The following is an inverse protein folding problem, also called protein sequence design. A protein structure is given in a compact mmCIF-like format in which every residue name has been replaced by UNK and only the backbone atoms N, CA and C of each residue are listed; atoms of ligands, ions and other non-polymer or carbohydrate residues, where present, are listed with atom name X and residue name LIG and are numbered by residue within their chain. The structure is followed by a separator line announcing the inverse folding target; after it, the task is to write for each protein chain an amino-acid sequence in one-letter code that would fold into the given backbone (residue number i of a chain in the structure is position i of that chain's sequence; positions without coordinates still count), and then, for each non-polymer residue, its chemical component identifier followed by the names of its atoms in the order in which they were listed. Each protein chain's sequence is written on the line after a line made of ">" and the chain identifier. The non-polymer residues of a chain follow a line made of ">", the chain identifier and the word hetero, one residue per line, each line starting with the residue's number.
data_IF_044515873981
#
_entry.id   IF_044515873981
#
_cell.length_a   1.000
_cell.length_b   1.000
_cell.length_c   1.000
_cell.angle_alpha   90.00
_cell.angle_beta   90.00
_cell.angle_gamma   90.00
#
_symmetry.space_group_name_H-M   'P 1'
#
loop_
_entity.id
_entity.type
_entity.pdbx_description
1 polymer ?
#
# COMPACT_ATOMS: atom_id res chain seq x y z
N UNK A 1 17.97 -13.52 11.43
CA UNK A 1 17.31 -12.32 11.77
C UNK A 1 16.00 -12.76 11.55
N UNK A 2 15.05 -11.63 12.23
CA UNK A 2 14.14 -11.39 12.50
C UNK A 2 13.04 -10.64 11.94
N UNK A 3 12.16 -10.98 11.19
CA UNK A 3 10.80 -10.64 10.41
C UNK A 3 11.16 -9.16 10.71
N UNK A 4 10.87 -8.47 12.23
CA UNK A 4 10.77 -7.06 12.43
C UNK A 4 12.08 -6.40 12.00
N UNK A 5 13.45 -7.17 12.31
CA UNK A 5 14.80 -6.77 11.76
C UNK A 5 14.77 -6.47 10.52
N UNK A 6 14.50 -7.64 9.53
CA UNK A 6 14.43 -7.90 8.04
C UNK A 6 13.20 -6.58 7.48
N UNK A 7 12.29 -6.22 8.16
CA UNK A 7 11.68 -4.88 8.00
C UNK A 7 11.97 -3.18 7.82
N UNK A 8 12.84 -2.84 9.26
CA UNK A 8 13.37 -1.82 9.65
C UNK A 8 14.93 -1.60 8.65
N UNK A 9 15.25 -3.09 8.32
CA UNK A 9 16.28 -2.78 7.32
C UNK A 9 16.12 -2.45 5.71
N UNK A 10 14.98 -2.71 5.25
CA UNK A 10 14.76 -2.64 4.06
C UNK A 10 13.88 -1.17 4.29
N UNK A 11 13.08 -0.62 4.87
CA UNK A 11 12.67 1.09 5.76
C UNK A 11 13.91 1.93 5.47
N UNK A 12 14.82 1.24 6.29
CA UNK A 12 16.30 2.24 6.29
C UNK A 12 16.62 2.47 4.69
N UNK A 13 16.89 1.29 3.92
CA UNK A 13 17.69 0.88 3.10
C UNK A 13 16.92 1.95 2.29
N UNK A 14 15.81 1.85 1.88
CA UNK A 14 14.60 2.34 0.66
C UNK A 14 14.17 3.74 0.98
N UNK A 15 14.33 4.24 1.83
CA UNK A 15 13.39 5.59 2.67
C UNK A 15 14.63 6.48 3.01
N UNK A 16 15.50 5.86 3.67
CA UNK A 16 16.94 6.79 3.81
C UNK A 16 18.04 6.51 2.95
N UNK A 17 18.55 5.45 3.01
CA UNK A 17 19.89 5.37 2.65
C UNK A 17 19.95 5.38 0.78
N UNK A 18 18.90 4.44 0.19
CA UNK A 18 19.07 4.60 -1.30
C UNK A 18 19.01 6.13 -1.94
N UNK A 19 17.69 7.45 -1.45
CA UNK A 19 17.42 8.30 -1.48
C UNK A 19 18.99 9.21 -1.39
N UNK A 20 19.22 9.49 -0.48
CA UNK A 20 20.78 10.14 0.27
C UNK A 20 21.69 9.52 -0.47
N UNK A 21 22.25 8.22 -0.77
CA UNK A 21 23.23 7.99 -2.14
C UNK A 21 23.27 8.83 -3.35
N UNK A 22 21.82 8.12 -3.78
CA UNK A 22 21.56 8.45 -5.22
C UNK A 22 21.72 10.02 -5.53
N UNK A 23 20.89 11.12 -4.23
CA UNK A 23 21.21 12.47 -4.26
C UNK A 23 22.92 12.59 -4.24
N UNK A 24 23.76 12.07 -3.23
CA UNK A 24 24.94 12.25 -3.38
C UNK A 24 25.87 11.90 -4.32
N UNK A 25 25.32 11.29 -5.64
CA UNK A 25 25.70 10.69 -6.87
C UNK A 25 26.10 12.48 -7.47
N UNK A 26 25.14 13.34 -7.38
CA UNK A 26 24.86 14.47 -8.27
C UNK A 26 25.84 15.33 -8.20
N UNK A 27 26.39 15.24 -6.58
CA UNK A 27 27.86 16.14 -6.62
C UNK A 27 29.10 15.87 -7.14
N UNK A 28 28.95 14.50 -7.27
CA UNK A 28 30.33 13.75 -7.36
C UNK A 28 30.59 13.56 -9.08
N UNK A 29 29.37 12.89 -9.68
CA UNK A 29 29.14 13.28 -10.88
C UNK A 29 29.37 14.32 -11.68
N UNK A 30 30.28 14.78 -12.36
CA UNK A 30 30.79 15.75 -13.11
C UNK A 30 29.80 15.80 -14.25
N UNK A 31 30.18 14.99 -15.02
CA UNK A 31 29.86 15.15 -16.72
C UNK A 31 28.51 14.61 -17.00
N UNK A 32 27.44 13.94 -16.03
CA UNK A 32 26.25 13.81 -16.61
C UNK A 32 25.76 14.27 -15.26
N UNK A 33 25.60 15.46 -14.56
CA UNK A 33 25.20 16.10 -13.67
C UNK A 33 23.53 16.29 -13.48
N UNK A 34 23.28 16.51 -14.54
CA UNK A 34 21.94 16.40 -15.18
C UNK A 34 20.90 15.35 -14.85
N UNK A 35 21.65 14.58 -15.78
CA UNK A 35 21.04 12.94 -15.24
C UNK A 35 20.59 12.36 -13.85
N UNK A 36 22.64 12.61 -13.19
CA UNK A 36 22.14 12.33 -11.92
C UNK A 36 20.87 13.68 -10.89
N UNK A 37 20.88 14.40 -11.52
CA UNK A 37 19.42 15.30 -10.58
C UNK A 37 19.00 14.43 -11.04
N UNK A 38 18.16 14.19 -12.34
CA UNK A 38 16.72 13.74 -12.57
C UNK A 38 16.67 12.51 -12.21
N UNK A 39 17.58 11.72 -11.67
CA UNK A 39 17.72 10.35 -11.55
C UNK A 39 17.14 10.34 -9.53
N UNK A 40 17.86 11.19 -9.27
CA UNK A 40 17.15 11.98 -7.75
C UNK A 40 16.36 12.10 -7.41
N UNK A 41 15.75 13.38 -8.19
CA UNK A 41 14.19 13.67 -8.52
C UNK A 41 13.62 12.40 -8.33
N UNK A 42 13.59 11.45 -9.56
CA UNK A 42 12.98 10.12 -9.83
C UNK A 42 12.52 9.35 -8.54
N UNK A 43 13.45 9.34 -7.96
CA UNK A 43 13.77 8.38 -6.49
C UNK A 43 13.29 8.88 -5.38
N UNK A 44 13.43 10.32 -5.25
CA UNK A 44 12.93 11.27 -4.43
C UNK A 44 11.22 10.79 -4.23
N UNK A 45 10.77 11.10 -5.35
CA UNK A 45 8.81 11.08 -5.56
C UNK A 45 8.94 9.70 -5.34
N UNK A 46 9.44 8.77 -6.14
CA UNK A 46 9.15 7.44 -6.32
C UNK A 46 8.75 6.90 -4.57
N UNK A 47 9.74 7.60 -3.54
CA UNK A 47 10.08 6.97 -2.35
C UNK A 47 8.31 7.74 -1.51
N UNK A 48 8.70 8.83 -1.59
CA UNK A 48 7.76 9.77 -1.12
C UNK A 48 6.36 9.16 -1.34
N UNK A 49 5.76 8.68 -2.95
CA UNK A 49 4.59 8.43 -3.23
C UNK A 49 4.20 6.98 -2.83
N UNK A 50 4.84 6.22 -3.02
CA UNK A 50 5.02 4.42 -2.74
C UNK A 50 5.48 3.86 -1.59
N UNK A 51 6.78 4.65 -1.09
CA UNK A 51 7.10 4.47 0.46
C UNK A 51 6.38 3.80 1.40
N UNK A 52 6.93 3.27 2.42
CA UNK A 52 6.07 2.26 3.34
C UNK A 52 5.60 3.50 4.52
N UNK A 53 4.76 4.69 4.64
CA UNK A 53 4.74 5.57 5.63
C UNK A 53 4.20 5.43 6.80
N UNK A 54 3.41 4.29 6.73
CA UNK A 54 2.73 4.36 7.78
C UNK A 54 3.12 4.00 9.35
N UNK A 55 5.16 3.67 9.31
CA UNK A 55 5.71 4.05 10.19
C UNK A 55 5.86 4.92 11.13
N UNK A 56 5.16 5.94 10.23
CA UNK A 56 6.04 7.52 10.49
C UNK A 56 5.23 8.42 10.68
N UNK A 57 5.49 9.76 10.84
CA UNK A 57 4.29 10.84 11.54
C UNK A 57 4.35 11.73 9.99
N UNK A 58 3.41 12.00 9.87
CA UNK A 58 3.38 13.24 8.85
C UNK A 58 4.31 13.83 8.73
N UNK A 59 4.24 14.80 9.44
CA UNK A 59 5.40 16.10 9.96
C UNK A 59 6.63 15.54 9.70
N UNK A 60 7.15 14.16 9.81
CA UNK A 60 8.20 13.57 9.76
C UNK A 60 8.54 13.98 8.22
N UNK A 61 7.52 13.06 7.72
CA UNK A 61 7.84 12.59 5.92
C UNK A 61 7.84 13.67 5.39
N UNK A 62 7.29 14.79 5.26
CA UNK A 62 7.59 16.13 5.03
C UNK A 62 8.50 17.06 4.90
N UNK A 63 8.87 16.68 6.53
CA UNK A 63 10.18 17.55 6.42
C UNK A 63 11.31 17.01 5.82
N UNK A 64 11.44 15.63 5.76
CA UNK A 64 12.26 14.60 5.27
C UNK A 64 12.15 14.84 3.43
N UNK A 65 11.07 14.60 3.18
CA UNK A 65 10.86 15.45 1.67
C UNK A 65 11.43 16.82 1.75
N UNK A 66 11.24 17.86 1.64
CA UNK A 66 11.70 18.85 1.89
C UNK A 66 13.10 18.92 2.11
N UNK A 67 13.74 18.36 2.69
CA UNK A 67 15.37 18.52 3.33
C UNK A 67 15.96 17.63 1.96
N UNK A 68 15.45 16.20 1.28
CA UNK A 68 15.91 15.71 0.47
C UNK A 68 15.64 17.31 -1.38
N UNK A 69 14.53 17.29 -1.33
CA UNK A 69 14.68 18.59 -2.38
C UNK A 69 15.47 20.30 -1.86
N UNK A 70 15.85 20.16 -0.73
CA UNK A 70 16.74 21.36 -0.48
C UNK A 70 18.13 20.72 -1.03
N UNK A 71 18.73 19.46 -0.54
CA UNK A 71 19.92 18.85 -1.36
C UNK A 71 20.17 18.98 -2.76
N UNK A 72 18.88 18.56 -3.64
CA UNK A 72 18.85 18.61 -5.17
C UNK A 72 18.92 19.68 -5.12
N UNK A 73 18.14 21.12 -4.60
CA UNK A 73 18.29 22.72 -5.48
C UNK A 73 19.52 22.87 -5.52
N UNK A 74 20.37 22.12 -4.11
CA UNK A 74 21.57 23.06 -3.62
C UNK A 74 22.66 22.29 -4.85
N UNK A 75 22.76 20.94 -5.00
CA UNK A 75 23.47 20.32 -5.78
C UNK A 75 23.10 20.84 -7.48
N UNK A 76 21.99 21.42 -7.48
CA UNK A 76 21.80 22.34 -8.84
C UNK A 76 22.39 23.31 -9.15
N UNK A 77 22.04 24.14 -7.92
CA UNK A 77 22.69 25.75 -7.83
C UNK A 77 24.62 25.12 -7.82
N UNK A 78 24.78 24.48 -7.59
CA UNK A 78 26.45 23.86 -7.90
C UNK A 78 26.80 23.76 -9.25
N UNK A 79 26.26 23.17 -9.62
CA UNK A 79 26.53 22.68 -10.67
C UNK A 79 25.83 23.73 -12.04
N UNK A 80 25.34 24.83 -11.92
CA UNK A 80 25.22 25.36 -12.26
C UNK A 80 26.10 27.38 -12.80
N UNK A 81 26.70 26.67 -11.01
CA UNK A 81 27.53 28.12 -10.82
C UNK A 81 29.10 27.83 -11.29
N UNK A 82 29.48 25.92 -11.50
CA UNK A 82 30.84 26.01 -11.09
C UNK A 82 30.93 24.92 -12.63
N UNK A 83 30.05 24.71 -13.33
CA UNK A 83 29.72 24.16 -14.66
C UNK A 83 30.64 24.81 -15.47
N UNK A 84 31.88 25.14 -16.13
CA UNK A 84 32.59 25.31 -17.22
C UNK A 84 32.34 24.13 -18.07
N UNK A 85 32.14 24.33 -19.35
CA UNK A 85 32.40 23.42 -20.37
C UNK A 85 32.69 22.10 -19.56
N UNK A 86 32.35 20.79 -19.64
CA UNK A 86 32.40 19.25 -19.28
C UNK A 86 32.44 18.66 -20.77
N UNK A 87 32.70 17.59 -21.14
CA UNK A 87 32.41 16.77 -22.59
C UNK A 87 31.34 15.25 -21.75
N UNK A 88 30.39 15.17 -22.48
CA UNK A 88 29.70 14.07 -21.82
C UNK A 88 30.42 12.75 -22.17
N UNK A 89 30.99 11.87 -21.03
CA UNK A 89 31.57 10.56 -21.15
C UNK A 89 30.31 9.81 -21.80
N UNK A 90 30.16 9.16 -23.06
CA UNK A 90 29.30 8.66 -23.77
C UNK A 90 29.29 6.97 -22.93
N UNK A 91 30.10 6.68 -22.37
CA UNK A 91 29.81 4.73 -21.83
C UNK A 91 29.44 5.10 -20.56
N UNK A 92 28.99 6.80 -19.61
CA UNK A 92 28.25 6.30 -18.59
C UNK A 92 27.05 7.14 -19.05
N UNK A 93 27.05 7.85 -20.18
CA UNK A 93 25.92 8.72 -20.43
C UNK A 93 24.56 7.76 -20.84
N UNK A 94 24.72 6.42 -21.73
CA UNK A 94 23.91 5.50 -21.95
C UNK A 94 23.20 5.17 -20.84
N UNK A 95 23.93 4.34 -19.81
CA UNK A 95 23.44 3.47 -18.58
C UNK A 95 22.47 4.93 -17.72
N UNK A 96 23.06 5.95 -17.40
CA UNK A 96 22.08 6.80 -17.05
C UNK A 96 20.69 6.78 -17.41
N UNK A 97 20.97 7.52 -18.88
CA UNK A 97 19.80 7.45 -19.68
C UNK A 97 18.83 6.54 -19.37
N UNK A 98 19.24 5.39 -19.99
CA UNK A 98 17.87 4.31 -19.47
C UNK A 98 17.71 4.12 -18.29
N UNK A 99 18.72 3.95 -17.45
CA UNK A 99 18.24 3.81 -15.75
C UNK A 99 17.50 5.35 -15.35
N UNK A 100 17.16 6.60 -16.06
CA UNK A 100 16.40 7.59 -15.94
C UNK A 100 15.32 7.38 -16.72
N UNK A 101 14.91 7.16 -17.86
CA UNK A 101 13.70 6.60 -18.51
C UNK A 101 13.00 5.20 -17.92
N UNK A 102 13.76 4.33 -17.02
CA UNK A 102 13.09 3.17 -16.21
C UNK A 102 12.71 3.67 -14.98
N UNK A 103 13.13 4.67 -14.51
CA UNK A 103 12.54 5.64 -13.03
C UNK A 103 11.57 6.34 -13.43
N UNK A 104 11.36 6.66 -14.97
CA UNK A 104 10.18 7.56 -14.87
C UNK A 104 9.22 7.16 -15.48
N UNK A 105 9.32 5.85 -16.10
CA UNK A 105 8.15 4.84 -16.74
C UNK A 105 8.00 4.37 -15.32
N UNK A 106 8.69 4.31 -13.89
CA UNK A 106 7.66 3.77 -12.83
C UNK A 106 6.92 4.87 -12.41
N UNK A 107 7.37 5.84 -11.95
CA UNK A 107 6.80 6.98 -11.74
C UNK A 107 5.73 7.55 -12.47
N UNK A 108 5.73 7.64 -14.00
CA UNK A 108 3.84 7.55 -14.82
C UNK A 108 2.86 6.21 -14.06
N UNK A 109 3.58 4.91 -13.84
CA UNK A 109 2.52 3.98 -13.51
C UNK A 109 2.06 4.74 -12.35
N UNK A 110 3.11 5.02 -11.30
CA UNK A 110 2.61 5.47 -9.87
C UNK A 110 1.19 6.58 -10.46
N UNK A 111 1.99 7.54 -10.97
CA UNK A 111 0.55 8.63 -11.14
C UNK A 111 -0.80 8.21 -11.77
N UNK A 112 -0.63 6.99 -12.70
CA UNK A 112 -1.98 6.31 -13.58
C UNK A 112 -2.55 5.61 -12.03
N UNK A 113 -1.93 4.88 -10.93
CA UNK A 113 -2.65 4.46 -10.51
C UNK A 113 -3.91 5.66 -9.27
N UNK A 114 -3.03 6.88 -9.21
CA UNK A 114 -3.47 7.84 -8.50
C UNK A 114 -4.90 8.94 -9.34
N UNK A 115 -4.39 9.30 -10.87
CA UNK A 115 -5.30 10.02 -11.36
C UNK A 115 -5.99 9.69 -12.20
N UNK A 116 -5.95 8.23 -13.07
CA UNK A 116 -6.82 7.23 -13.92
C UNK A 116 -8.05 7.08 -12.82
N UNK A 117 -9.03 7.24 -14.16
CA UNK A 117 -10.43 6.66 -13.52
C UNK A 117 -10.59 5.18 -13.97
N UNK A 118 -10.66 4.24 -13.01
CA UNK A 118 -10.86 3.34 -13.91
C UNK A 118 -12.24 2.71 -14.67
N UNK A 119 -12.41 1.81 -15.74
CA UNK A 119 -13.91 1.79 -16.36
C UNK A 119 -14.76 1.65 -15.55
N UNK A 120 -14.76 1.28 -14.84
CA UNK A 120 -16.13 0.14 -13.54
C UNK A 120 -15.48 1.07 -12.26
N UNK A 121 -16.14 1.88 -11.83
CA UNK A 121 -15.90 2.04 -10.29
C UNK A 121 -17.36 2.35 -9.36
N UNK A 122 -17.36 1.36 -8.01
CA UNK A 122 -18.01 0.94 -7.12
C UNK A 122 -18.12 1.80 -6.21
N UNK A 123 -18.60 2.38 -5.79
CA UNK A 123 -18.87 3.27 -4.78
C UNK A 123 -19.26 2.25 -3.57
N UNK A 124 -18.42 2.62 -2.27
CA UNK A 124 -19.21 1.21 -0.95
C UNK A 124 -19.36 2.88 0.45
N UNK A 125 -19.37 1.96 1.32
CA UNK A 125 -19.40 2.81 2.67
C UNK A 125 -17.90 2.56 3.17
N UNK A 126 -17.05 3.13 3.68
CA UNK A 126 -15.93 2.82 4.11
C UNK A 126 -16.03 2.08 5.20
N UNK A 127 -15.42 0.77 5.51
CA UNK A 127 -15.63 -0.09 5.93
C UNK A 127 -15.48 0.27 7.98
N UNK A 128 -15.26 1.62 8.32
CA UNK A 128 -14.82 2.29 9.27
C UNK A 128 -15.46 3.70 9.64
N UNK A 129 -15.72 3.82 11.11
CA UNK A 129 -16.27 5.16 11.11
C UNK A 129 -15.63 6.11 12.31
N UNK A 130 -15.43 7.18 12.26
CA UNK A 130 -14.92 8.29 13.36
C UNK A 130 -13.48 8.01 13.49
N UNK A 131 -12.43 8.75 12.75
CA UNK A 131 -11.10 8.78 12.72
C UNK A 131 -10.37 8.70 10.95
N UNK A 132 -8.95 9.07 11.53
CA UNK A 132 -8.27 9.13 10.07
C UNK A 132 -7.44 7.47 9.76
N UNK A 133 -7.97 7.12 8.81
CA UNK A 133 -7.50 5.98 7.78
C UNK A 133 -6.59 5.90 6.87
N UNK A 134 -5.40 5.41 6.90
CA UNK A 134 -4.39 5.18 5.72
C UNK A 134 -4.71 4.33 4.92
N UNK A 135 -4.57 4.19 3.86
CA UNK A 135 -4.49 3.10 2.83
C UNK A 135 -2.80 2.51 2.41
N UNK A 136 -2.72 1.79 3.23
CA UNK A 136 -1.23 1.01 2.91
C UNK A 136 -0.63 0.20 1.75
N UNK A 137 -1.98 -0.66 0.98
CA UNK A 137 -2.06 -0.79 -0.14
C UNK A 137 -2.81 -0.79 -0.82
N UNK A 138 -2.97 -0.54 -1.89
CA UNK A 138 -4.18 0.09 -2.99
C UNK A 138 -4.33 0.65 -4.31
N UNK A 139 -5.21 0.36 -5.19
CA UNK A 139 -5.41 1.58 -6.50
C UNK A 139 -4.99 -0.40 -7.33
N UNK A 140 -4.76 -0.14 -8.72
CA UNK A 140 -4.53 -0.89 -9.62
C UNK A 140 -3.26 -1.73 -9.19
N UNK A 141 -3.03 -2.47 -8.68
CA UNK A 141 -2.21 -3.38 -8.44
C UNK A 141 -1.01 -4.13 -10.09
N UNK A 142 -2.52 -4.40 -11.22
CA UNK A 142 -1.49 -4.39 -12.46
C UNK A 142 -0.85 -3.40 -12.50
N UNK A 143 -1.12 -2.06 -12.70
CA UNK A 143 -0.32 -1.20 -13.46
C UNK A 143 1.10 -0.61 -12.74
N UNK A 144 0.78 -0.75 -10.94
CA UNK A 144 2.29 -0.34 -10.40
C UNK A 144 2.23 -1.45 -8.42
N UNK A 145 2.87 -2.04 -9.22
CA UNK A 145 3.06 -3.53 -7.64
C UNK A 145 3.61 -2.58 -6.93
N UNK A 146 4.37 -1.12 -7.18
CA UNK A 146 5.10 -0.12 -5.94
C UNK A 146 4.02 0.48 -4.96
N UNK A 147 2.63 1.04 -5.75
CA UNK A 147 1.11 0.75 -5.51
C UNK A 147 0.52 -0.16 -4.40
N UNK A 148 0.60 -1.11 -5.50
CA UNK A 148 -0.32 -2.49 -4.30
C UNK A 148 -0.07 -3.57 -5.37
N UNK A 149 0.41 -4.55 -4.53
CA UNK A 149 1.46 -5.72 -4.66
C UNK A 149 0.33 -7.42 -4.69
N UNK A 150 -1.19 -7.28 -4.40
CA UNK A 150 -1.82 -7.95 -3.92
C UNK A 150 -2.09 -8.88 -5.41
N UNK A 151 -2.11 -7.98 -6.62
CA UNK A 151 -1.88 -8.66 -8.08
C UNK A 151 -1.05 -9.76 -8.11
N UNK A 152 0.35 -9.89 -7.65
CA UNK A 152 1.60 -10.26 -7.54
C UNK A 152 1.87 -11.52 -6.83
N UNK A 153 1.18 -11.32 -5.90
CA UNK A 153 0.98 -11.99 -4.58
C UNK A 153 1.05 -13.67 -5.19
N UNK A 154 2.31 -14.06 -4.57
CA UNK A 154 2.57 -15.48 -4.65
C UNK A 154 2.11 -16.61 -3.50
N UNK A 155 0.88 -17.45 -4.34
CA UNK A 155 0.28 -18.55 -3.70
C UNK A 155 1.27 -19.35 -4.04
N UNK A 156 1.63 -19.79 -2.56
CA UNK A 156 3.06 -21.48 -2.59
C UNK A 156 4.01 -21.39 -3.59
N UNK A 157 4.77 -19.98 -3.47
CA UNK A 157 5.81 -20.26 -4.18
C UNK A 157 5.74 -20.11 -5.72
N UNK A 158 4.18 -20.03 -5.91
CA UNK A 158 4.73 -20.34 -8.37
C UNK A 158 3.88 -18.51 -8.03
N UNK A 159 4.41 -18.19 -8.84
CA UNK A 159 4.36 -16.93 -9.49
C UNK A 159 2.93 -17.18 -10.38
N UNK A 160 2.03 -16.67 -9.81
CA UNK A 160 0.76 -16.58 -10.38
C UNK A 160 -0.24 -15.20 -9.91
N UNK A 161 -0.85 -14.54 -11.04
CA UNK A 161 -1.41 -13.91 -11.12
C UNK A 161 -2.38 -13.83 -10.42
N UNK A 162 -2.73 -13.30 -9.10
CA UNK A 162 -4.91 -13.41 -8.69
C UNK A 162 -5.67 -12.09 -9.00
N UNK A 163 -6.27 -12.66 -10.35
CA UNK A 163 -7.33 -10.86 -11.15
C UNK A 163 -7.75 -10.85 -9.92
N UNK A 164 -8.45 -11.77 -8.73
CA UNK A 164 -9.59 -10.85 -8.19
C UNK A 164 -9.10 -10.60 -7.09
N UNK A 165 -8.13 -10.14 -6.98
CA UNK A 165 -6.76 -9.10 -5.76
C UNK A 165 -6.86 -8.20 -6.73
N UNK A 166 -7.25 -7.95 -7.97
CA UNK A 166 -6.89 -6.51 -8.82
C UNK A 166 -6.56 -5.36 -7.68
N UNK A 167 -7.75 -4.92 -6.84
CA UNK A 167 -7.90 -4.07 -6.26
C UNK A 167 -8.03 -4.10 -4.94
N UNK A 168 -7.76 -5.22 -4.52
CA UNK A 168 -7.23 -5.46 -2.87
C UNK A 168 -6.91 -4.18 -2.01
N UNK A 169 -7.34 -4.30 -1.27
CA UNK A 169 -7.22 -2.60 -0.40
C UNK A 169 -6.83 -3.11 1.18
N UNK A 170 -5.70 -2.79 1.87
CA UNK A 170 -5.54 -2.60 3.38
C UNK A 170 -5.26 -1.37 3.79
N UNK A 171 -6.01 -1.57 4.93
CA UNK A 171 -6.37 -0.23 5.68
C UNK A 171 -5.77 -0.28 7.05
N UNK A 172 -5.10 0.74 7.74
CA UNK A 172 -5.08 1.06 9.01
C UNK A 172 -5.46 2.25 9.84
N UNK A 173 -5.91 2.23 10.63
CA UNK A 173 -6.19 3.04 11.61
C UNK A 173 -5.00 4.12 11.29
N UNK A 174 -4.74 5.82 11.13
CA UNK A 174 -3.93 6.53 10.97
C UNK A 174 -3.95 7.47 12.04
N UNK A 175 -3.64 6.97 13.19
CA UNK A 175 -2.92 7.67 14.33
C UNK A 175 -1.43 8.86 14.37
N UNK A 176 -1.95 9.90 14.23
CA UNK A 176 -0.36 10.93 14.04
C UNK A 176 0.07 10.69 15.43
N UNK A 177 -0.30 10.21 16.80
CA UNK A 177 0.55 10.22 17.76
C UNK A 177 1.31 8.94 18.07
N UNK A 178 0.95 7.99 17.61
CA UNK A 178 1.45 6.79 17.61
C UNK A 178 2.94 6.61 18.11
N UNK A 179 3.24 6.72 19.29
CA UNK A 179 4.17 6.54 19.63
C UNK A 179 5.38 5.55 19.18
N UNK A 180 4.96 4.46 18.95
CA UNK A 180 5.47 2.79 18.99
C UNK A 180 5.78 3.12 17.47
N UNK A 181 7.12 2.91 17.32
CA UNK A 181 7.33 2.14 15.90
C UNK A 181 7.72 0.79 15.85
N UNK A 182 6.65 0.08 15.08
CA UNK A 182 6.60 -1.55 14.90
C UNK A 182 6.61 -2.05 15.90
N UNK A 183 5.41 -2.09 16.55
CA UNK A 183 4.84 -2.74 18.21
C UNK A 183 4.95 -3.78 18.09
N UNK A 184 5.26 -4.84 18.74
CA UNK A 184 4.87 -6.52 18.70
C UNK A 184 3.58 -7.09 19.46
N UNK A 185 2.72 -5.65 20.11
CA UNK A 185 1.08 -6.32 20.51
C UNK A 185 0.38 -5.98 19.09
N UNK A 186 -0.22 -6.83 19.43
CA UNK A 186 -1.38 -6.55 18.76
C UNK A 186 -2.37 -5.13 19.22
N UNK A 187 -2.66 -5.23 20.50
CA UNK A 187 -3.08 -3.74 21.38
C UNK A 187 -2.34 -2.39 21.16
N UNK A 188 -1.00 -2.52 20.61
CA UNK A 188 -0.52 -1.39 20.26
C UNK A 188 -0.98 -0.61 19.33
N UNK A 189 -1.80 -1.31 18.10
CA UNK A 189 -2.01 -1.57 17.06
C UNK A 189 -3.46 -0.43 17.06
N UNK A 190 -3.80 0.81 16.28
CA UNK A 190 -5.39 1.36 16.77
C UNK A 190 -6.25 0.88 15.59
N UNK A 191 -5.87 0.36 14.73
CA UNK A 191 -6.65 -0.39 14.05
C UNK A 191 -6.99 -1.62 14.93
N UNK A 192 -6.15 -2.54 15.71
CA UNK A 192 -6.26 -3.87 16.16
C UNK A 192 -7.77 -3.25 17.32
N UNK A 193 -8.97 -4.74 16.79
CA UNK A 193 -9.97 -3.96 17.73
C UNK A 193 -10.98 -3.30 17.41
N UNK A 194 -11.09 -2.45 15.90
CA UNK A 194 -11.59 -1.63 15.82
C UNK A 194 -12.82 -2.04 15.24
N UNK A 195 -14.15 -1.42 15.28
CA UNK A 195 -15.25 -1.96 14.85
C UNK A 195 -15.29 -1.73 13.16
N UNK A 196 -15.48 -3.04 12.77
CA UNK A 196 -16.18 -3.12 11.06
C UNK A 196 -17.30 -2.77 10.52
N UNK A 197 -18.07 -2.39 9.54
CA UNK A 197 -19.06 -1.67 9.39
C UNK A 197 -19.23 -2.49 7.51
N UNK A 198 -20.48 -2.55 7.58
CA UNK A 198 -20.71 -3.30 5.92
C UNK A 198 -20.64 -2.57 5.12
N UNK A 199 -19.80 -3.03 4.27
CA UNK A 199 -19.40 -1.82 3.30
C UNK A 199 -20.51 -1.40 1.81
N UNK A 200 -21.64 -2.55 2.12
CA UNK A 200 -22.68 -2.98 0.91
C UNK A 200 -23.29 -3.50 1.12
N UNK A 201 -24.51 -3.23 0.60
CA UNK A 201 -26.23 -4.07 1.07
C UNK A 201 -25.42 -5.21 0.60
N UNK A 202 -26.36 -6.74 0.85
CA UNK A 202 -26.16 -8.43 0.05
C UNK A 202 -26.57 -9.55 1.65
N UNK A 203 -26.06 -10.50 1.45
CA UNK A 203 -26.53 -11.30 2.21
C UNK A 203 -24.56 -12.10 2.30
N UNK A 204 -24.80 -12.72 3.61
CA UNK A 204 -23.52 -12.93 4.17
C UNK A 204 -23.58 -14.48 3.11
N UNK A 205 -22.29 -14.54 2.57
CA UNK A 205 -21.93 -15.80 1.70
C UNK A 205 -21.37 -16.64 2.07
N UNK A 206 -20.11 -16.15 2.83
CA UNK A 206 -19.22 -16.98 4.01
C UNK A 206 -18.28 -16.45 5.41
N UNK A 207 -18.73 -17.24 6.44
CA UNK A 207 -17.95 -16.66 7.74
C UNK A 207 -16.76 -17.68 8.05
N UNK A 208 -15.77 -17.11 8.24
CA UNK A 208 -14.47 -17.94 8.53
C UNK A 208 -14.00 -17.12 9.77
N UNK A 209 -14.12 -17.40 11.22
CA UNK A 209 -14.14 -17.30 12.65
C UNK A 209 -13.01 -17.62 13.64
N UNK A 210 -12.56 -18.58 13.01
CA UNK A 210 -11.81 -19.39 14.79
C UNK A 210 -10.00 -19.40 14.24
N UNK A 211 -10.09 -18.84 12.87
CA UNK A 211 -8.21 -18.65 13.43
C UNK A 211 -7.90 -17.88 14.43
N UNK A 212 -6.84 -17.87 14.98
CA UNK A 212 -6.17 -16.86 16.32
C UNK A 212 -5.16 -15.84 14.94
N UNK A 213 -5.30 -14.74 15.86
CA UNK A 213 -4.58 -13.73 15.90
C UNK A 213 -3.12 -13.91 15.68
N UNK A 214 -2.47 -13.31 14.94
CA UNK A 214 -0.87 -13.84 15.17
C UNK A 214 -0.54 -12.78 16.19
N UNK A 215 1.32 -12.81 16.26
CA UNK A 215 1.75 -12.26 16.82
C UNK A 215 2.33 -11.75 15.56
N UNK A 216 2.62 -10.00 15.99
CA UNK A 216 3.35 -9.22 14.80
C UNK A 216 4.45 -9.62 14.53
N UNK A 217 4.89 -9.55 13.53
CA UNK A 217 6.31 -9.53 13.06
C UNK A 217 7.20 -11.07 13.20
N UNK A 218 5.82 -12.33 13.61
CA UNK A 218 6.27 -13.87 14.21
C UNK A 218 6.71 -14.57 12.85
N UNK A 219 6.26 -14.18 12.06
CA UNK A 219 7.23 -14.86 10.67
C UNK A 219 6.34 -15.89 10.11
N UNK A 220 5.49 -16.67 10.67
CA UNK A 220 5.27 -17.43 10.54
C UNK A 220 3.27 -17.65 10.67
N UNK A 221 2.88 -17.06 9.32
CA UNK A 221 1.67 -17.12 9.28
C UNK A 221 0.89 -17.73 8.22
N UNK A 222 -0.49 -18.71 8.59
CA UNK A 222 -1.41 -19.13 7.77
C UNK A 222 -1.19 -18.28 6.53
N UNK A 223 -1.40 -18.72 5.15
CA UNK A 223 -1.77 -19.02 4.15
C UNK A 223 -2.75 -18.75 3.48
N UNK A 224 -3.50 -17.60 3.94
CA UNK A 224 -4.88 -17.34 3.93
C UNK A 224 -5.65 -16.14 4.26
N UNK A 225 -6.59 -15.81 4.23
CA UNK A 225 -6.89 -14.28 4.08
C UNK A 225 -7.51 -14.04 5.69
N UNK A 226 -6.85 -15.36 6.57
CA UNK A 226 -7.41 -15.47 8.24
C UNK A 226 -8.95 -15.32 7.80
N UNK A 227 -9.19 -14.87 9.62
CA UNK A 227 -10.94 -14.81 9.85
C UNK A 227 -11.50 -13.68 8.54
N UNK A 228 -12.74 -14.23 7.76
CA UNK A 228 -12.99 -13.58 6.62
C UNK A 228 -14.84 -13.70 6.68
N UNK A 229 -15.28 -12.48 6.07
CA UNK A 229 -16.83 -12.58 5.74
C UNK A 229 -16.76 -12.03 4.55
N UNK A 230 -17.26 -12.83 3.93
CA UNK A 230 -17.85 -12.31 2.23
C UNK A 230 -18.72 -12.06 2.29
N UNK A 231 -19.91 -10.85 1.66
CA UNK A 231 -20.87 -10.83 1.22
C UNK A 231 -21.09 -10.53 0.13
N UNK A 232 -22.14 -11.45 -0.49
CA UNK A 232 -22.76 -11.65 -2.12
C UNK A 232 -24.17 -10.42 -1.97
N UNK A 233 -23.79 -9.97 -3.67
CA UNK A 233 -24.97 -9.00 -3.90
C UNK A 233 -25.21 -8.92 -5.81
N UNK A 234 -25.71 -10.20 -6.03
CA UNK A 234 -25.80 -10.54 -7.11
C UNK A 234 -24.79 -11.37 -7.92
N UNK A 235 -23.72 -11.03 -9.10
CA UNK A 235 -22.79 -11.58 -8.74
C UNK A 235 -21.52 -10.75 -8.39
N UNK A 236 -21.54 -9.72 -7.36
CA UNK A 236 -20.61 -9.22 -7.08
C UNK A 236 -20.04 -9.73 -5.44
N UNK A 237 -18.97 -9.86 -4.95
CA UNK A 237 -18.54 -10.51 -3.86
C UNK A 237 -17.39 -9.86 -3.00
N UNK A 238 -17.66 -9.46 -1.82
CA UNK A 238 -17.09 -8.33 -0.88
C UNK A 238 -16.33 -9.06 -0.22
N UNK A 239 -14.94 -9.60 0.00
CA UNK A 239 -14.44 -9.99 0.96
C UNK A 239 -13.64 -9.10 2.18
N UNK A 240 -13.91 -9.30 3.35
CA UNK A 240 -13.28 -8.42 4.72
C UNK A 240 -12.64 -10.02 4.94
N UNK A 241 -10.82 -9.71 5.23
CA UNK A 241 -10.07 -10.17 5.73
C UNK A 241 -9.79 -9.33 6.77
N UNK A 242 -8.88 -10.55 7.21
CA UNK A 242 -7.91 -10.46 8.28
C UNK A 242 -8.33 -10.36 9.98
N UNK A 243 -9.64 -9.90 10.05
CA UNK A 243 -10.68 -10.18 11.17
C UNK A 243 -10.13 -10.49 12.63
N UNK A 244 -11.00 -10.26 13.75
CA UNK A 244 -10.63 -10.85 14.79
C UNK A 244 -11.62 -11.89 15.07
N UNK A 245 -10.37 -13.09 15.55
CA UNK A 245 -10.95 -14.16 16.14
C UNK A 245 -12.10 -14.18 17.24
N UNK A 246 -12.96 -14.88 16.94
CA UNK A 246 -14.26 -14.50 17.57
C UNK A 246 -15.20 -13.17 17.93
N UNK A 247 -14.89 -12.61 16.33
CA UNK A 247 -16.15 -10.82 16.16
C UNK A 247 -16.62 -10.91 15.05
N UNK A 248 -17.29 -11.92 14.57
CA UNK A 248 -17.98 -11.71 13.53
C UNK A 248 -19.31 -12.36 13.68
N UNK A 249 -19.95 -11.16 13.58
CA UNK A 249 -21.43 -11.11 14.17
C UNK A 249 -22.75 -11.47 13.48
N UNK A 250 -22.26 -11.93 12.63
CA UNK A 250 -23.38 -11.96 11.42
C UNK A 250 -23.20 -13.69 11.14
N UNK A 251 -24.34 -14.30 10.77
CA UNK A 251 -24.07 -15.76 10.30
C UNK A 251 -23.97 -15.88 8.53
N UNK A 252 -23.71 -16.58 7.89
CA UNK A 252 -24.07 -17.14 6.60
C UNK A 252 -25.73 -17.28 5.99
N UNK A 253 -25.99 -16.36 5.19
CA UNK A 253 -27.43 -16.77 5.26
C UNK A 253 -28.24 -15.11 5.50
N UNK A 254 -27.29 -14.46 6.49
CA UNK A 254 -27.87 -13.08 7.09
C UNK A 254 -28.23 -11.67 6.12
N UNK A 255 -29.18 -11.45 5.98
CA UNK A 255 -29.03 -10.19 5.25
C UNK A 255 -28.01 -9.04 5.98
N UNK A 256 -27.43 -8.52 5.24
CA UNK A 256 -26.67 -7.29 5.58
C UNK A 256 -27.37 -6.08 4.99
N UNK A 257 -26.78 -4.73 5.73
CA UNK A 257 -27.21 -3.34 5.23
C UNK A 257 -25.79 -2.74 5.54
N UNK A 258 -25.56 -1.69 4.16
CA UNK A 258 -24.32 -0.82 4.55
C UNK A 258 -24.19 -0.17 5.93
N UNK A 259 -23.58 0.26 6.58
CA UNK A 259 -23.51 0.86 7.73
C UNK A 259 -23.62 -0.42 9.06
N UNK A 260 -24.02 -1.20 8.79
CA UNK A 260 -24.64 -2.26 9.53
C UNK A 260 -23.05 -2.78 10.35
N UNK A 261 -23.09 -3.29 11.72
CA UNK A 261 -21.98 -3.34 12.82
C UNK A 261 -21.93 -5.25 12.62
N UNK A 262 -20.27 -5.52 11.34
CA UNK A 262 -20.54 -7.04 11.58
C UNK A 262 -19.28 -7.31 12.26
N UNK A 263 -18.18 -7.02 12.33
CA UNK A 263 -16.73 -7.72 13.01
C UNK A 263 -16.12 -6.37 13.88
N UNK A 264 -14.91 -6.77 14.03
CA UNK A 264 -13.94 -6.02 14.71
C UNK A 264 -12.53 -6.57 13.72
N UNK A 265 -11.43 -5.57 13.49
CA UNK A 265 -10.58 -5.79 12.43
C UNK A 265 -9.28 -6.74 13.66
N UNK A 266 -8.67 -7.49 13.01
CA UNK A 266 -7.86 -8.06 13.62
C UNK A 266 -5.88 -8.09 12.98
N UNK A 267 -5.61 -9.55 13.24
CA UNK A 267 -3.97 -9.38 12.78
C UNK A 267 -4.27 -11.35 12.37
N UNK A 268 -5.34 -12.08 11.72
CA UNK A 268 -5.56 -13.42 11.23
C UNK A 268 -4.87 -13.94 10.19
N UNK A 269 -4.66 -14.93 9.52
CA UNK A 269 -3.95 -15.04 8.37
C UNK A 269 -2.50 -14.61 7.75
N UNK A 270 -2.58 -14.40 6.39
CA UNK A 270 -1.60 -14.09 6.40
C UNK A 270 -1.51 -12.72 6.17
N UNK A 271 -1.38 -11.95 7.22
CA UNK A 271 -1.17 -11.18 8.40
C UNK A 271 0.34 -10.85 8.69
N UNK A 272 1.26 -9.51 8.29
CA UNK A 272 1.86 -9.23 9.50
C UNK A 272 1.80 -8.52 10.56
N UNK A 273 0.71 -7.85 10.71
CA UNK A 273 0.63 -7.10 11.76
C UNK A 273 -1.01 -6.67 11.71
N UNK A 274 -1.72 -6.03 12.63
CA UNK A 274 -3.11 -5.49 12.31
C UNK A 274 -3.53 -4.53 11.18
N UNK A 275 -4.21 -5.15 10.66
CA UNK A 275 -4.97 -4.08 9.36
C UNK A 275 -6.49 -4.77 8.85
N UNK A 276 -7.00 -3.93 7.83
CA UNK A 276 -8.30 -4.30 7.37
C UNK A 276 -7.85 -4.74 6.06
N UNK A 277 -7.90 -6.07 5.35
CA UNK A 277 -7.93 -6.08 3.96
C UNK A 277 -9.35 -6.23 3.47
N UNK A 278 -9.75 -5.83 2.50
CA UNK A 278 -10.69 -6.08 1.44
C UNK A 278 -10.57 -5.65 0.30
N UNK A 279 -11.22 -6.33 -0.76
CA UNK A 279 -11.48 -6.77 -2.14
C UNK A 279 -12.67 -6.80 -2.30
N UNK A 280 -13.34 -6.11 -3.84
CA UNK A 280 -14.83 -6.54 -4.43
C UNK A 280 -14.48 -6.84 -5.56
N UNK A 281 -14.86 -8.17 -5.90
CA UNK A 281 -15.25 -9.01 -6.78
C UNK A 281 -16.26 -9.30 -8.03
N UNK A 282 -15.97 -9.47 -8.78
CA UNK A 282 -17.15 -9.84 -9.70
C UNK A 282 -16.82 -11.47 -10.20
N UNK A 283 -17.98 -12.34 -10.17
CA UNK A 283 -17.67 -13.88 -10.39
C UNK A 283 -18.76 -14.39 -10.81
N UNK A 284 -18.99 -14.90 -11.90
CA UNK A 284 -20.32 -15.44 -13.02
C UNK A 284 -20.73 -16.58 -11.89
N UNK A 285 -19.82 -17.22 -11.10
CA UNK A 285 -20.33 -18.56 -10.20
C UNK A 285 -19.58 -18.24 -8.81
N UNK A 286 -20.12 -18.96 -8.22
CA UNK A 286 -19.48 -18.87 -6.26
C UNK A 286 -18.62 -18.91 -5.80
N UNK A 287 -17.08 -19.75 -7.04
CA UNK A 287 -15.73 -19.36 -6.63
C UNK A 287 -15.57 -17.92 -6.81
N UNK A 288 -15.46 -17.14 -6.30
CA UNK A 288 -15.28 -15.57 -6.02
C UNK A 288 -13.99 -15.34 -6.00
N UNK A 289 -12.93 -16.33 -5.97
CA UNK A 289 -11.00 -16.26 -6.33
C UNK A 289 -10.99 -16.14 -7.76
N UNK A 290 -12.05 -17.11 -8.37
CA UNK A 290 -11.83 -16.82 -9.95
C UNK A 290 -11.76 -15.91 -10.71
N UNK A 291 -12.90 -14.73 -9.88
CA UNK A 291 -13.64 -13.44 -10.09
C UNK A 291 -12.59 -12.61 -10.73
N UNK A 292 -12.89 -11.48 -10.79
CA UNK A 292 -12.26 -10.45 -11.19
C UNK A 292 -11.96 -9.39 -10.30
N UNK A 293 -11.04 -9.01 -9.33
CA UNK A 293 -11.29 -7.68 -8.96
C UNK A 293 -11.57 -6.10 -9.44
N UNK A 294 -12.84 -5.70 -8.56
CA UNK A 294 -13.45 -4.16 -8.98
C UNK A 294 -12.81 -3.14 -8.33
N UNK A 295 -12.47 -1.80 -8.90
CA UNK A 295 -12.19 -0.74 -8.29
C UNK A 295 -13.64 -0.42 -7.40
N UNK A 296 -12.93 -0.09 -6.23
CA UNK A 296 -13.89 0.59 -5.22
C UNK A 296 -13.97 1.96 -4.62
N UNK A 297 -14.71 2.81 -4.72
CA UNK A 297 -14.34 4.11 -4.45
C UNK A 297 -15.16 4.67 -2.94
N UNK A 298 -14.49 5.56 -2.19
CA UNK A 298 -15.17 6.42 -1.25
C UNK A 298 -15.41 7.79 -0.87
N UNK A 299 -16.32 8.41 -1.42
CA UNK A 299 -16.97 9.72 -1.96
C UNK A 299 -16.07 10.20 -3.29
N UNK A 300 -16.61 9.11 -4.17
CA UNK A 300 -16.08 9.83 -5.77
C UNK A 300 -14.62 9.27 -5.65
N UNK A 301 -13.51 9.47 -4.38
CA UNK A 301 -12.24 8.97 -4.58
C UNK A 301 -11.65 7.42 -5.00
N UNK A 302 -11.00 6.85 -5.56
CA UNK A 302 -10.24 6.18 -5.53
C UNK A 302 -9.34 5.94 -4.62
N UNK A 303 -9.28 4.28 -3.63
CA UNK A 303 -8.79 4.64 -3.00
C UNK A 303 -6.92 3.52 -3.35
N UNK A 304 -5.98 4.73 -2.99
CA UNK A 304 -4.71 4.24 -3.21
C UNK A 304 -3.75 4.56 -1.88
N UNK A 305 -2.54 3.58 -2.14
CA UNK A 305 -1.54 4.05 -1.31
C UNK A 305 -1.08 5.16 -1.14
N UNK A 306 -1.32 5.05 0.65
CA UNK A 306 -1.00 6.69 1.43
C UNK A 306 -1.50 7.37 1.12
N UNK A 307 -3.31 7.43 0.50
CA UNK A 307 -3.64 8.40 0.96
C UNK A 307 -4.87 7.94 2.16
N UNK A 308 -5.19 9.42 2.88
CA UNK A 308 -5.53 9.29 4.07
C UNK A 308 -7.30 9.14 3.85
N UNK A 309 -7.94 8.73 4.50
CA UNK A 309 -9.28 8.88 4.67
C UNK A 309 -10.18 9.81 6.07
N UNK A 310 -10.33 10.48 5.90
CA UNK A 310 -11.01 10.99 7.28
C UNK A 310 -12.92 10.95 7.62
N UNK A 311 -12.89 10.51 8.06
CA UNK A 311 -14.45 9.88 8.72
C UNK A 311 -14.70 10.48 9.45
#
# INVERSE_FOLDING_TARGET
>A
MSERARLILKLIASHFVLPLLVISTSYFIRNDWYLTIGISQCVVWIAMISGYWEFFTAKFRYAYFVFCEALILTSLIIRITISASVTPGIYLTIPLVVFQLTLIYLLINILIVIFKKEKENIEIEFPFRNGNYRITDGGNSRVSRLMNYHFHSTLHRKRKTNRSMLFATDVIKHDADSKRFLPLSNSDYPVFNEKVYCPMDGIVFQVIDNIPDNIPYSGNYPYNTGNTLVIKNQNRYLLLGHLRAGSIRVREGDDVKKGDYIAHSGNSGYSERPHLHFQLMRSETDNYWKGIGLNVTYNGKNLYKNRIIKI
#
